data_IF_066402539248
#
_entry.id   IF_066402539248
#
_cell.length_a   1.000
_cell.length_b   1.000
_cell.length_c   1.000
_cell.angle_alpha   90.00
_cell.angle_beta   90.00
_cell.angle_gamma   90.00
#
_symmetry.space_group_name_H-M   'P 1'
#
loop_
_entity.id
_entity.type
_entity.pdbx_description
1 polymer ?
#
# COMPACT_ATOMS: atom_id res chain seq x y z
N UNK A 1 -8.97 -4.04 41.27
CA UNK A 1 -8.28 -4.58 42.55
C UNK A 1 -8.37 -6.31 42.07
N UNK A 2 -7.18 -6.88 42.06
CA UNK A 2 -7.19 -8.19 42.78
C UNK A 2 -6.91 -8.67 44.25
N UNK A 3 -8.02 -9.27 44.58
CA UNK A 3 -8.11 -9.46 45.98
C UNK A 3 -8.04 -11.28 46.96
N UNK A 4 -7.72 -11.22 47.64
CA UNK A 4 -7.70 -13.09 48.28
C UNK A 4 -8.92 -13.84 48.29
N UNK A 5 -9.89 -13.16 48.59
CA UNK A 5 -10.71 -13.30 48.45
C UNK A 5 -11.86 -14.13 47.39
N UNK A 6 -11.89 -13.25 46.82
CA UNK A 6 -12.21 -13.38 45.10
C UNK A 6 -11.85 -14.63 44.34
N UNK A 7 -10.35 -15.41 44.81
CA UNK A 7 -9.41 -16.51 44.09
C UNK A 7 -10.47 -17.34 43.28
N UNK A 8 -11.12 -17.90 44.53
CA UNK A 8 -12.13 -19.33 44.17
C UNK A 8 -12.95 -18.69 42.47
N UNK A 9 -13.31 -17.18 42.39
CA UNK A 9 -14.43 -17.32 41.36
C UNK A 9 -13.55 -16.34 40.34
N UNK A 10 -12.82 -17.17 39.04
CA UNK A 10 -11.78 -16.05 38.63
C UNK A 10 -13.08 -15.04 37.87
N UNK A 11 -14.03 -15.17 37.30
CA UNK A 11 -15.18 -14.57 36.58
C UNK A 11 -15.20 -13.23 37.72
N UNK A 12 -14.98 -13.01 38.79
CA UNK A 12 -15.27 -12.00 39.77
C UNK A 12 -13.75 -11.72 40.48
N UNK A 13 -13.03 -12.08 39.77
CA UNK A 13 -11.17 -12.07 40.78
C UNK A 13 -10.84 -10.52 40.44
N UNK A 14 -11.32 -9.59 39.72
CA UNK A 14 -11.33 -8.22 39.27
C UNK A 14 -12.03 -6.76 39.52
N UNK A 15 -11.83 -6.18 40.52
CA UNK A 15 -12.52 -5.26 41.27
C UNK A 15 -12.36 -4.01 40.21
N UNK A 16 -13.31 -3.61 39.53
CA UNK A 16 -13.59 -2.08 38.48
C UNK A 16 -13.69 -1.04 39.41
N UNK A 17 -12.48 -0.38 39.49
CA UNK A 17 -13.40 1.12 40.36
C UNK A 17 -13.01 2.44 39.45
N UNK A 18 -14.14 3.48 39.01
CA UNK A 18 -14.05 4.15 38.33
C UNK A 18 -13.23 5.55 38.88
N UNK A 19 -12.38 6.21 38.74
CA UNK A 19 -11.49 6.77 38.70
C UNK A 19 -12.15 8.38 38.25
N UNK A 20 -12.19 9.39 38.61
CA UNK A 20 -12.69 10.88 38.62
C UNK A 20 -11.47 11.24 37.50
N UNK A 21 -12.56 12.28 36.58
CA UNK A 21 -11.34 12.77 35.27
C UNK A 21 -10.73 13.83 35.91
N UNK A 22 -10.34 14.74 37.25
CA UNK A 22 -10.01 15.26 37.34
C UNK A 22 -8.68 14.89 38.26
N UNK A 23 -7.62 14.93 37.58
CA UNK A 23 -6.17 14.25 37.97
C UNK A 23 -5.85 14.28 39.35
N UNK A 24 -6.25 15.20 39.99
CA UNK A 24 -5.74 15.62 41.10
C UNK A 24 -6.44 14.41 42.36
N UNK A 25 -7.87 14.79 42.35
CA UNK A 25 -8.77 13.80 42.67
C UNK A 25 -8.81 12.19 42.49
N UNK A 26 -8.53 12.12 41.23
CA UNK A 26 -7.84 10.82 40.75
C UNK A 26 -6.86 10.07 41.39
N UNK A 27 -5.70 10.92 42.11
CA UNK A 27 -4.61 10.99 42.82
C UNK A 27 -4.95 9.98 44.20
N UNK A 28 -5.55 10.95 44.76
CA UNK A 28 -6.08 10.70 46.18
C UNK A 28 -7.22 9.46 45.91
N UNK A 29 -7.60 9.29 45.04
CA UNK A 29 -8.55 8.15 44.81
C UNK A 29 -7.88 6.78 44.97
N UNK A 30 -6.72 6.74 44.23
CA UNK A 30 -5.64 5.66 44.16
C UNK A 30 -5.41 5.91 45.69
N UNK A 31 -4.56 6.63 46.06
CA UNK A 31 -4.04 6.43 47.64
C UNK A 31 -5.60 5.73 48.71
N UNK A 32 -6.67 6.38 48.62
CA UNK A 32 -7.77 6.03 49.27
C UNK A 32 -8.04 4.24 49.21
N UNK A 33 -7.71 3.98 48.32
CA UNK A 33 -7.78 2.77 47.71
C UNK A 33 -7.07 1.67 47.74
N UNK A 34 -5.46 2.01 47.79
CA UNK A 34 -4.16 0.89 48.25
C UNK A 34 -3.81 1.51 49.27
N UNK A 35 -4.26 1.94 50.13
CA UNK A 35 -3.58 1.84 51.35
C UNK A 35 -2.79 1.22 52.01
N UNK A 36 -3.57 -0.21 52.03
CA UNK A 36 -3.15 -1.57 52.52
C UNK A 36 -1.92 -1.89 51.83
N UNK A 37 -1.68 -1.45 50.32
CA UNK A 37 -0.93 -1.74 49.47
C UNK A 37 0.56 -1.46 49.54
N UNK A 38 1.70 -1.99 48.85
CA UNK A 38 3.20 -1.87 49.05
C UNK A 38 3.15 -0.44 48.26
N UNK A 39 4.03 0.16 48.63
CA UNK A 39 4.13 1.63 48.12
C UNK A 39 4.77 1.87 46.17
N UNK A 40 5.73 0.30 46.12
CA UNK A 40 5.50 0.50 44.96
C UNK A 40 4.73 0.32 43.92
N UNK A 41 3.64 -0.49 44.14
CA UNK A 41 2.67 -0.76 43.73
C UNK A 41 1.60 0.62 43.64
N UNK A 42 1.46 1.24 44.33
CA UNK A 42 0.79 2.91 44.67
C UNK A 42 1.55 3.36 43.39
N UNK A 43 3.33 3.54 43.90
CA UNK A 43 3.80 4.61 42.60
C UNK A 43 3.67 3.76 41.62
N UNK A 44 3.76 2.97 40.68
CA UNK A 44 3.42 2.24 39.70
C UNK A 44 1.94 2.41 39.20
N UNK A 45 0.86 2.13 39.76
CA UNK A 45 -0.65 2.86 39.72
C UNK A 45 -0.70 4.00 39.23
N UNK A 46 0.16 5.00 40.26
CA UNK A 46 0.22 6.30 39.97
C UNK A 46 0.64 6.57 38.71
N UNK A 47 1.93 5.96 37.73
CA UNK A 47 2.83 6.42 36.83
C UNK A 47 1.72 5.69 35.83
N UNK A 48 1.45 4.98 35.84
CA UNK A 48 0.99 4.35 34.57
C UNK A 48 -0.85 4.91 34.66
N UNK A 49 -1.19 6.10 35.65
CA UNK A 49 -2.50 6.53 35.36
C UNK A 49 -1.90 7.90 34.61
N UNK A 50 -0.60 8.42 34.80
CA UNK A 50 -0.13 9.84 34.69
C UNK A 50 0.17 9.69 33.12
N UNK A 51 0.23 8.20 32.86
CA UNK A 51 0.73 7.62 31.65
C UNK A 51 -0.69 7.50 30.58
N UNK A 52 -1.62 7.31 31.24
CA UNK A 52 -3.11 7.13 30.45
C UNK A 52 -3.57 8.78 30.09
N UNK A 53 -3.69 9.25 30.86
CA UNK A 53 -3.87 10.66 31.04
C UNK A 53 -3.09 11.36 29.94
N UNK A 54 -1.70 11.25 29.47
CA UNK A 54 -1.22 11.52 28.82
C UNK A 54 -1.43 11.38 27.50
N UNK A 55 -1.46 9.56 27.39
CA UNK A 55 -2.24 9.00 25.95
C UNK A 55 -3.66 9.85 25.50
N UNK A 56 -4.73 10.08 26.89
CA UNK A 56 -5.70 10.21 26.08
C UNK A 56 -5.66 11.82 25.63
N UNK A 57 -4.77 12.22 26.50
CA UNK A 57 -4.72 14.28 25.92
C UNK A 57 -3.83 14.35 24.25
N UNK A 58 -2.94 12.61 24.06
CA UNK A 58 -2.39 12.78 22.64
C UNK A 58 -3.26 12.66 21.87
N UNK A 59 -4.27 11.49 22.12
CA UNK A 59 -5.03 10.63 20.87
C UNK A 59 -6.36 12.15 21.01
N UNK A 60 -6.51 12.83 21.91
CA UNK A 60 -7.20 14.32 21.54
C UNK A 60 -6.80 15.16 20.87
N UNK A 61 -5.34 15.30 21.01
CA UNK A 61 -4.83 16.57 20.00
C UNK A 61 -4.67 15.78 18.70
N UNK A 62 -4.31 14.76 18.55
CA UNK A 62 -4.30 13.87 17.40
C UNK A 62 -5.74 13.81 16.15
N UNK A 63 -6.55 13.66 16.98
CA UNK A 63 -8.07 13.48 16.74
C UNK A 63 -8.35 15.07 16.29
N UNK A 64 -7.97 16.08 17.11
CA UNK A 64 -8.18 17.61 16.12
C UNK A 64 -7.69 17.86 15.66
N UNK A 65 -6.57 17.52 15.27
CA UNK A 65 -5.69 17.73 14.01
C UNK A 65 -6.08 17.38 12.71
N UNK A 66 -6.03 17.99 11.60
CA UNK A 66 -6.77 17.51 10.02
C UNK A 66 -5.52 16.73 9.66
N UNK A 67 -5.43 15.46 9.33
CA UNK A 67 -4.62 14.94 8.52
C UNK A 67 -4.68 15.16 7.41
N UNK A 68 -3.12 15.75 6.61
CA UNK A 68 -3.13 16.05 5.31
C UNK A 68 -2.54 14.95 4.55
N UNK A 69 -1.94 13.52 4.94
CA UNK A 69 -1.68 12.75 4.26
C UNK A 69 -2.19 11.46 5.19
N UNK A 70 -2.78 10.24 4.91
CA UNK A 70 -3.05 9.26 5.61
C UNK A 70 -1.67 8.05 4.57
N UNK A 71 -2.06 7.37 5.34
CA UNK A 71 -0.38 6.23 5.00
C UNK A 71 -1.09 5.01 4.45
N UNK A 72 -0.79 5.03 3.50
CA UNK A 72 -1.43 4.21 2.11
C UNK A 72 -0.79 3.01 1.82
N UNK A 73 -1.07 1.59 1.81
CA UNK A 73 -0.03 0.18 1.83
C UNK A 73 -0.15 0.03 0.13
N UNK A 74 0.88 0.08 -0.49
CA UNK A 74 0.94 0.14 -1.94
C UNK A 74 1.91 -1.69 -2.09
N UNK A 75 1.26 -2.49 -2.27
CA UNK A 75 1.42 -4.01 -2.62
C UNK A 75 2.78 -3.78 -3.70
N UNK A 76 3.77 -4.54 -3.31
CA UNK A 76 4.83 -5.06 -4.12
C UNK A 76 4.18 -4.47 -5.83
N UNK A 77 3.36 -6.31 -6.27
CA UNK A 77 2.62 -6.38 -7.08
C UNK A 77 1.85 -5.23 -7.95
N UNK A 78 1.51 -4.28 -7.53
CA UNK A 78 0.76 -3.33 -7.82
C UNK A 78 1.96 -2.56 -8.55
N UNK A 79 2.95 -1.53 -7.76
CA UNK A 79 4.74 -1.55 -8.03
C UNK A 79 4.82 -1.70 -8.96
N UNK A 80 5.25 -3.11 -9.36
CA UNK A 80 5.61 -3.66 -10.68
C UNK A 80 5.10 -3.69 -11.55
N UNK A 81 3.59 -3.98 -11.61
CA UNK A 81 2.86 -3.73 -12.29
C UNK A 81 2.58 -2.74 -13.05
N UNK A 82 2.73 -1.35 -12.41
CA UNK A 82 2.61 -0.22 -12.59
C UNK A 82 3.55 0.41 -13.56
N UNK A 83 5.08 -0.17 -12.86
CA UNK A 83 6.54 0.13 -13.56
C UNK A 83 6.17 -0.44 -14.81
N UNK A 84 5.76 -1.75 -15.10
CA UNK A 84 5.90 -2.42 -16.56
C UNK A 84 4.82 -1.44 -17.53
N UNK A 85 3.80 -0.90 -17.41
CA UNK A 85 2.28 -0.62 -17.26
C UNK A 85 3.70 0.89 -18.18
N UNK A 86 3.69 1.55 -17.15
CA UNK A 86 4.81 2.73 -17.49
C UNK A 86 5.74 2.34 -18.78
N UNK A 87 6.33 1.57 -18.34
CA UNK A 87 7.09 1.11 -19.76
C UNK A 87 6.89 1.03 -21.04
N UNK A 88 5.83 0.06 -20.82
CA UNK A 88 5.16 -0.34 -22.28
C UNK A 88 4.37 0.85 -22.83
N UNK A 89 3.47 1.72 -21.99
CA UNK A 89 2.91 3.22 -22.68
C UNK A 89 4.29 3.96 -22.69
N UNK A 90 5.51 3.92 -22.93
CA UNK A 90 6.24 4.92 -23.16
C UNK A 90 7.04 4.63 -24.37
N UNK A 91 7.05 3.82 -24.59
CA UNK A 91 7.46 2.81 -25.51
C UNK A 91 6.31 3.04 -26.93
N UNK A 92 5.27 2.38 -26.36
CA UNK A 92 3.94 2.67 -27.24
C UNK A 92 3.53 4.23 -28.11
N UNK A 93 4.05 5.13 -26.94
CA UNK A 93 3.48 6.74 -27.31
C UNK A 93 4.76 6.94 -28.53
N UNK A 94 5.59 6.60 -28.55
CA UNK A 94 6.55 7.55 -29.36
C UNK A 94 7.07 9.00 -29.20
N UNK A 95 6.79 9.47 -27.61
CA UNK A 95 6.57 10.71 -27.73
C UNK A 95 7.30 11.70 -28.74
N UNK A 96 8.57 11.75 -29.45
CA UNK A 96 9.87 11.95 -29.91
C UNK A 96 8.71 12.47 -31.04
N UNK A 97 8.63 11.21 -31.72
CA UNK A 97 7.62 11.34 -33.33
C UNK A 97 6.43 12.55 -32.82
N UNK A 98 5.36 11.83 -32.19
CA UNK A 98 4.33 12.76 -31.92
C UNK A 98 4.39 14.17 -31.94
N UNK A 99 5.56 14.50 -31.00
CA UNK A 99 6.14 16.18 -30.90
C UNK A 99 6.49 16.11 -31.99
N UNK A 100 7.38 15.48 -32.84
CA UNK A 100 7.98 16.20 -34.68
C UNK A 100 6.67 16.78 -35.20
N UNK A 101 5.74 15.41 -35.33
CA UNK A 101 4.59 15.42 -36.12
C UNK A 101 3.95 16.81 -35.97
N UNK A 102 3.44 17.19 -34.75
CA UNK A 102 2.94 18.45 -34.36
C UNK A 102 3.42 19.13 -34.24
N UNK A 103 4.84 19.21 -34.20
CA UNK A 103 5.89 20.57 -34.58
C UNK A 103 5.85 20.86 -35.65
N UNK A 104 5.79 19.94 -36.95
CA UNK A 104 5.85 20.01 -38.34
C UNK A 104 4.44 20.53 -38.43
N UNK A 105 3.35 19.92 -38.02
CA UNK A 105 1.67 20.37 -38.30
C UNK A 105 1.54 21.85 -38.15
N UNK A 106 2.23 22.39 -36.93
CA UNK A 106 2.21 23.90 -36.46
C UNK A 106 3.21 24.34 -36.98
N UNK A 107 4.12 24.14 -37.64
CA UNK A 107 4.96 24.70 -38.60
C UNK A 107 4.09 24.94 -39.95
N UNK A 108 3.52 24.09 -40.64
CA UNK A 108 2.94 24.29 -42.09
C UNK A 108 1.24 24.99 -41.66
N UNK A 109 0.90 25.09 -40.56
CA UNK A 109 -0.35 25.61 -40.09
C UNK A 109 0.17 27.33 -40.13
N UNK A 110 1.20 27.40 -40.28
CA UNK A 110 1.70 28.83 -40.25
C UNK A 110 1.56 29.79 -39.10
N UNK A 111 1.17 28.97 -37.48
CA UNK A 111 0.68 29.82 -36.37
C UNK A 111 2.04 30.87 -36.12
N UNK A 112 3.39 30.32 -36.89
CA UNK A 112 4.57 31.02 -36.13
C UNK A 112 4.59 32.72 -36.97
N UNK A 113 3.86 32.62 -37.75
CA UNK A 113 3.92 33.97 -38.59
C UNK A 113 4.95 33.41 -39.71
N UNK A 114 5.29 34.81 -40.43
CA UNK A 114 6.08 34.61 -41.74
C UNK A 114 8.23 34.45 -42.03
N UNK A 115 8.42 34.18 -40.40
CA UNK A 115 9.90 34.00 -39.84
C UNK A 115 9.57 33.12 -38.94
N UNK A 116 9.82 32.03 -38.53
CA UNK A 116 9.70 31.52 -37.17
C UNK A 116 11.89 31.92 -36.65
N UNK A 117 11.63 32.24 -35.57
CA UNK A 117 12.96 33.01 -35.13
C UNK A 117 13.92 31.08 -34.97
N UNK A 118 13.17 30.03 -34.68
CA UNK A 118 14.03 29.18 -34.68
C UNK A 118 14.63 28.21 -35.73
N UNK A 119 13.77 28.61 -36.89
CA UNK A 119 13.94 27.54 -38.02
C UNK A 119 14.97 28.08 -38.85
N UNK A 120 15.89 27.38 -39.50
CA UNK A 120 16.77 27.44 -40.49
C UNK A 120 15.44 28.15 -41.54
N UNK A 121 16.46 29.47 -42.24
CA UNK A 121 15.58 29.69 -43.42
C UNK A 121 15.18 28.72 -44.58
N UNK A 122 16.11 28.03 -45.30
CA UNK A 122 16.18 26.90 -45.72
C UNK A 122 15.23 25.90 -45.73
N UNK A 123 15.21 25.70 -44.48
CA UNK A 123 14.12 24.16 -44.02
C UNK A 123 12.45 24.91 -44.38
N UNK A 124 12.77 26.14 -43.82
CA UNK A 124 11.24 26.96 -43.87
C UNK A 124 10.86 27.11 -45.27
N UNK A 125 12.03 27.70 -46.14
CA UNK A 125 11.47 27.88 -47.69
C UNK A 125 11.40 26.36 -48.09
N UNK A 126 11.57 25.20 -47.76
CA UNK A 126 11.24 24.09 -48.28
C UNK A 126 10.00 23.53 -47.99
N UNK A 127 10.06 23.63 -46.63
CA UNK A 127 8.09 23.05 -45.93
C UNK A 127 7.11 23.85 -46.62
N UNK A 128 7.67 25.59 -47.06
CA UNK A 128 6.51 26.45 -47.62
C UNK A 128 6.55 26.16 -49.47
N UNK A 129 7.27 25.19 -49.37
CA UNK A 129 7.54 25.25 -50.90
C UNK A 129 6.71 24.04 -50.92
N UNK A 130 6.93 22.98 -50.38
CA UNK A 130 5.99 21.53 -50.25
C UNK A 130 4.38 21.81 -50.25
N UNK A 131 4.40 22.51 -49.19
CA UNK A 131 2.88 22.95 -49.10
C UNK A 131 2.35 23.33 -50.06
N UNK A 132 3.24 23.98 -51.11
CA UNK A 132 2.57 24.41 -52.71
C UNK A 132 2.27 23.55 -53.61
N UNK A 133 3.61 22.12 -53.50
CA UNK A 133 3.39 21.28 -54.12
C UNK A 133 3.33 19.67 -54.07
N UNK A 134 2.94 19.66 -53.05
CA UNK A 134 2.09 18.20 -52.95
C UNK A 134 1.66 17.78 -51.73
N UNK A 135 0.81 17.12 -51.76
CA UNK A 135 -0.35 16.43 -50.29
C UNK A 135 -0.30 15.39 -50.31
N UNK A 136 0.70 13.84 -50.87
CA UNK A 136 0.39 12.65 -51.11
C UNK A 136 1.30 11.59 -50.86
N UNK A 137 2.69 12.43 -50.50
CA UNK A 137 3.91 10.95 -51.02
C UNK A 137 4.90 10.73 -49.39
N UNK A 138 4.67 11.48 -48.21
CA UNK A 138 5.31 11.44 -47.29
C UNK A 138 4.69 10.31 -45.97
N UNK A 139 3.69 10.06 -45.94
CA UNK A 139 2.74 9.77 -44.69
C UNK A 139 2.79 7.86 -44.82
N UNK A 140 3.30 6.94 -45.63
CA UNK A 140 3.31 5.59 -45.81
C UNK A 140 4.24 4.98 -45.93
N UNK A 141 5.60 5.61 -46.07
CA UNK A 141 6.46 4.71 -45.89
C UNK A 141 7.04 4.72 -44.74
N UNK A 142 7.23 6.27 -43.62
CA UNK A 142 7.86 5.60 -42.26
C UNK A 142 6.64 4.67 -41.40
N UNK A 143 5.54 4.59 -41.75
CA UNK A 143 4.78 3.68 -41.03
C UNK A 143 5.57 2.16 -41.04
N UNK A 144 5.29 1.53 -42.30
CA UNK A 144 5.24 0.07 -42.93
C UNK A 144 6.51 -0.28 -42.67
N UNK A 145 7.98 0.10 -42.67
CA UNK A 145 9.37 -0.44 -42.70
C UNK A 145 9.46 -0.48 -40.66
N UNK A 146 8.86 0.21 -39.79
CA UNK A 146 9.21 -0.21 -38.30
C UNK A 146 8.03 -1.16 -37.67
N UNK A 147 7.05 -1.76 -38.51
CA UNK A 147 6.22 -2.56 -38.22
C UNK A 147 6.83 -3.72 -38.45
N UNK A 148 7.49 -3.65 -39.27
CA UNK A 148 8.04 -5.41 -39.62
C UNK A 148 9.29 -5.96 -38.42
N UNK A 149 9.94 -4.78 -37.76
CA UNK A 149 10.99 -4.87 -36.73
C UNK A 149 10.44 -5.24 -35.61
N UNK A 150 9.03 -5.22 -35.46
CA UNK A 150 8.47 -6.19 -34.35
C UNK A 150 8.08 -7.04 -34.16
N UNK A 151 7.84 -7.94 -35.43
CA UNK A 151 7.22 -9.27 -35.93
C UNK A 151 8.48 -10.65 -35.02
N UNK A 152 9.65 -10.34 -35.17
CA UNK A 152 11.04 -11.05 -34.55
C UNK A 152 11.31 -11.01 -34.10
N UNK A 153 10.87 -9.76 -32.70
CA UNK A 153 11.50 -10.45 -31.32
C UNK A 153 10.93 -11.11 -30.41
N UNK A 154 10.75 -12.59 -31.38
CA UNK A 154 9.94 -13.69 -30.15
C UNK A 154 11.14 -14.01 -29.05
N UNK A 155 10.68 -12.66 -27.91
CA UNK A 155 11.22 -12.72 -26.27
C UNK A 155 10.86 -13.91 -26.03
N UNK A 156 11.97 -15.04 -26.22
CA UNK A 156 11.69 -16.45 -25.58
C UNK A 156 11.60 -16.03 -24.11
N UNK A 157 10.63 -16.37 -23.30
CA UNK A 157 9.65 -16.28 -21.99
C UNK A 157 10.80 -17.65 -22.02
N UNK A 158 11.52 -17.78 -21.45
CA UNK A 158 12.40 -18.73 -20.58
C UNK A 158 11.85 -18.75 -19.49
N UNK A 159 10.64 -19.32 -18.70
CA UNK A 159 10.40 -19.70 -18.23
C UNK A 159 11.63 -19.55 -16.52
N UNK A 160 11.68 -18.88 -16.32
CA UNK A 160 12.96 -18.67 -15.11
C UNK A 160 12.66 -19.64 -14.28
N UNK A 161 12.88 -21.19 -14.58
CA UNK A 161 13.43 -22.05 -13.07
C UNK A 161 14.83 -20.81 -12.86
N UNK A 162 14.50 -20.13 -12.01
CA UNK A 162 15.73 -19.77 -11.34
C UNK A 162 15.22 -20.05 -10.01
N UNK A 163 15.01 -21.48 -10.16
CA UNK A 163 15.36 -22.19 -8.49
C UNK A 163 17.14 -21.30 -8.32
N UNK A 164 17.11 -20.77 -7.31
CA UNK A 164 18.39 -20.40 -7.15
C UNK A 164 18.27 -18.58 -7.15
N UNK A 165 18.15 -17.84 -6.42
CA UNK A 165 18.34 -16.81 -5.96
C UNK A 165 18.18 -16.00 -4.81
N UNK A 166 17.85 -17.20 -3.42
CA UNK A 166 17.81 -17.03 -2.03
C UNK A 166 19.22 -17.02 -1.97
N UNK A 167 19.90 -15.92 -2.55
CA UNK A 167 21.42 -15.30 -2.00
C UNK A 167 20.60 -14.04 -0.73
N UNK A 168 20.12 -14.88 0.14
CA UNK A 168 19.76 -13.85 1.77
C UNK A 168 21.41 -13.84 1.80
N UNK A 169 21.67 -11.94 1.97
CA UNK A 169 22.44 -10.89 2.03
C UNK A 169 23.51 -12.30 3.65
N UNK A 170 24.74 -12.96 3.04
CA UNK A 170 25.39 -13.01 4.57
C UNK A 170 25.49 -12.33 5.50
N UNK A 171 25.51 -10.66 5.31
CA UNK A 171 25.54 -10.08 6.11
C UNK A 171 24.17 -10.22 7.55
N UNK A 172 23.35 -10.47 6.82
CA UNK A 172 22.12 -10.11 7.94
C UNK A 172 21.98 -11.86 8.11
N UNK A 173 22.46 -13.11 7.90
CA UNK A 173 22.35 -14.23 8.77
C UNK A 173 23.75 -14.03 9.89
N UNK A 174 24.51 -13.83 9.27
CA UNK A 174 25.63 -13.29 10.64
C UNK A 174 25.28 -12.48 11.71
N UNK A 175 24.52 -11.30 11.78
CA UNK A 175 23.52 -10.32 12.76
C UNK A 175 22.39 -11.46 12.98
N UNK A 176 21.72 -11.99 12.60
CA UNK A 176 21.14 -12.72 13.36
C UNK A 176 21.59 -14.19 14.42
N UNK A 177 22.96 -14.43 13.94
CA UNK A 177 23.35 -15.51 14.52
C UNK A 177 24.78 -14.58 15.74
N UNK A 178 25.18 -13.70 15.74
CA UNK A 178 26.11 -13.09 16.05
C UNK A 178 25.68 -12.41 17.42
N UNK A 179 24.15 -11.94 17.95
CA UNK A 179 23.50 -11.61 19.09
C UNK A 179 23.48 -12.15 20.07
N UNK A 180 24.04 -13.70 20.13
CA UNK A 180 23.80 -15.12 21.18
C UNK A 180 25.16 -15.44 21.55
N UNK A 181 26.64 -14.64 22.01
CA UNK A 181 27.33 -15.01 22.78
C UNK A 181 27.77 -14.02 23.74
N UNK A 182 27.46 -13.74 24.77
CA UNK A 182 28.55 -13.20 26.02
C UNK A 182 27.48 -13.50 27.02
N UNK A 183 28.08 -14.36 28.39
CA UNK A 183 27.92 -14.73 29.37
C UNK A 183 26.70 -15.63 29.84
N UNK A 184 26.80 -16.91 30.46
CA UNK A 184 26.35 -17.86 31.50
C UNK A 184 26.62 -18.69 31.30
N UNK A 185 27.50 -18.52 32.46
CA UNK A 185 28.43 -19.82 33.59
C UNK A 185 27.31 -20.53 34.36
N UNK A 186 26.56 -21.30 33.87
CA UNK A 186 26.41 -22.68 35.47
C UNK A 186 26.21 -24.17 35.06
N UNK A 187 27.30 -24.39 35.50
CA UNK A 187 27.40 -26.03 35.69
C UNK A 187 26.57 -26.35 36.39
N UNK A 188 25.91 -27.42 36.06
CA UNK A 188 24.92 -28.78 36.97
C UNK A 188 24.33 -29.81 35.93
N UNK A 189 25.25 -31.12 36.11
CA UNK A 189 24.70 -32.24 36.40
C UNK A 189 23.55 -32.69 35.77
N UNK A 190 23.82 -33.91 35.26
CA UNK A 190 22.86 -35.25 34.98
C UNK A 190 21.75 -35.75 35.75
N UNK A 191 20.96 -36.00 35.51
CA UNK A 191 19.80 -37.13 35.92
C UNK A 191 19.04 -37.85 34.97
N UNK A 192 18.69 -39.43 34.65
CA UNK A 192 17.88 -40.03 33.94
C UNK A 192 16.33 -39.68 34.44
N UNK A 193 15.33 -40.24 33.64
CA UNK A 193 14.98 -41.45 33.76
C UNK A 193 13.18 -41.62 33.19
N UNK A 194 13.30 -42.02 31.87
CA UNK A 194 12.58 -43.09 31.31
C UNK A 194 10.54 -43.11 31.08
N UNK A 195 10.23 -43.41 30.18
CA UNK A 195 9.26 -44.30 29.29
C UNK A 195 8.10 -43.58 29.14
N UNK A 196 7.81 -44.45 27.33
CA UNK A 196 6.58 -44.58 26.43
C UNK A 196 5.35 -43.79 26.83
N UNK A 197 4.86 -43.42 25.62
CA UNK A 197 3.32 -44.21 25.40
C UNK A 197 2.95 -43.56 23.75
N UNK A 198 3.25 -44.44 22.74
CA UNK A 198 2.79 -44.76 21.77
C UNK A 198 0.46 -44.02 21.75
N UNK A 199 0.48 -43.61 20.56
CA UNK A 199 -0.62 -42.80 20.49
C UNK A 199 -0.46 -42.01 18.91
N UNK A 200 -1.04 -42.65 17.92
CA UNK A 200 -1.32 -42.96 16.45
C UNK A 200 -2.54 -42.06 16.34
N UNK A 201 -2.77 -41.03 15.83
CA UNK A 201 -3.96 -40.06 14.96
C UNK A 201 -4.17 -39.42 13.97
N UNK A 202 -4.89 -39.84 12.82
CA UNK A 202 -4.70 -39.28 11.32
C UNK A 202 -5.54 -38.34 11.43
N UNK A 203 -5.56 -36.87 11.16
CA UNK A 203 -5.95 -36.44 11.59
C UNK A 203 -6.38 -35.44 10.09
N UNK A 204 -7.25 -36.04 9.10
CA UNK A 204 -7.56 -35.83 7.48
C UNK A 204 -8.14 -34.45 7.58
N UNK A 205 -8.04 -33.26 6.97
CA UNK A 205 -8.99 -32.11 6.82
C UNK A 205 -10.21 -32.41 5.93
N UNK A 206 -11.62 -31.63 6.24
CA UNK A 206 -12.66 -32.03 5.59
C UNK A 206 -13.05 -30.72 4.60
N UNK A 207 -13.75 -30.68 3.76
CA UNK A 207 -13.58 -29.94 2.80
C UNK A 207 -14.05 -28.38 2.68
N UNK A 208 -13.76 -27.41 2.43
CA UNK A 208 -13.66 -25.80 2.62
C UNK A 208 -15.09 -25.91 1.31
N UNK A 209 -16.29 -25.02 1.99
CA UNK A 209 -17.56 -24.67 0.78
C UNK A 209 -17.52 -23.76 0.35
N UNK A 210 -17.17 -23.57 -1.10
CA UNK A 210 -17.04 -22.37 -1.52
C UNK A 210 -17.98 -20.89 -1.54
N UNK A 211 -17.31 -20.52 -1.07
CA UNK A 211 -18.55 -18.95 -0.78
C UNK A 211 -18.84 -18.44 -2.55
N UNK A 212 -20.10 -18.41 -2.70
CA UNK A 212 -20.79 -17.56 -3.98
C UNK A 212 -20.63 -16.14 -3.62
N UNK A 213 -20.34 -15.23 -4.90
CA UNK A 213 -19.93 -14.10 -4.97
C UNK A 213 -20.93 -13.30 -4.99
N UNK A 214 -20.55 -12.09 -4.69
CA UNK A 214 -21.91 -10.75 -4.45
C UNK A 214 -22.60 -11.08 -5.39
N UNK A 215 -23.92 -10.81 -5.59
CA UNK A 215 -24.97 -10.91 -6.74
C UNK A 215 -25.18 -9.10 -6.45
N UNK A 216 -24.87 -8.31 -8.00
CA UNK A 216 -24.90 -7.20 -8.35
C UNK A 216 -26.69 -7.01 -8.70
N UNK A 217 -27.51 -6.32 -7.92
CA UNK A 217 -28.64 -6.12 -8.71
C UNK A 217 -28.79 -4.71 -9.37
N UNK A 218 -29.34 -4.76 -10.64
CA UNK A 218 -29.36 -3.22 -11.46
C UNK A 218 -30.66 -2.92 -11.32
N UNK A 219 -31.16 -1.81 -11.05
CA UNK A 219 -32.51 -1.59 -10.91
C UNK A 219 -32.82 -0.17 -11.87
N UNK A 220 -33.33 -0.49 -13.11
CA UNK A 220 -33.25 0.28 -14.17
C UNK A 220 -34.62 1.11 -13.52
N UNK A 221 -34.18 2.77 -13.74
CA UNK A 221 -34.85 4.00 -13.40
C UNK A 221 -35.60 4.11 -14.57
N UNK A 222 -37.49 3.71 -15.08
CA UNK A 222 -37.83 4.24 -15.84
C UNK A 222 -38.18 5.48 -15.73
N UNK A 223 -37.83 6.47 -17.00
CA UNK A 223 -37.97 7.72 -16.93
C UNK A 223 -39.39 7.85 -17.42
N UNK A 224 -40.34 8.52 -16.55
CA UNK A 224 -41.72 8.60 -17.17
C UNK A 224 -41.54 9.60 -17.97
N UNK A 225 -42.10 9.69 -18.88
CA UNK A 225 -41.84 10.53 -20.39
C UNK A 225 -43.33 11.52 -19.89
N UNK A 226 -42.69 12.93 -19.55
CA UNK A 226 -43.93 13.92 -19.53
C UNK A 226 -44.50 14.24 -20.28
N UNK A 227 -45.90 13.88 -20.35
CA UNK A 227 -46.54 14.57 -21.58
C UNK A 227 -47.25 15.84 -21.37
N UNK A 228 -45.88 16.47 -22.34
CA UNK A 228 -46.62 18.08 -22.06
C UNK A 228 -47.65 18.50 -22.91
N UNK A 229 -48.88 19.12 -22.55
CA UNK A 229 -50.15 19.59 -23.12
C UNK A 229 -49.93 20.48 -24.16
N UNK A 230 -50.26 19.91 -25.60
CA UNK A 230 -49.83 20.94 -27.05
C UNK A 230 -50.91 21.61 -27.29
N UNK A 231 -50.17 22.95 -27.22
CA UNK A 231 -51.01 24.48 -27.40
C UNK A 231 -51.97 24.36 -28.60
N UNK A 232 -52.96 23.99 -28.75
CA UNK A 232 -53.75 24.39 -29.87
C UNK A 232 -53.60 25.60 -30.50
N UNK A 233 -53.58 26.34 -31.64
CA UNK A 233 -53.31 27.00 -32.02
C UNK A 233 -54.28 28.22 -32.05
#
# INVERSE_FOLDING_TARGET
>A
MKTAERAHTPAKLWERVKLSQNYAKALEQIDRHLIYWPNFLVHKCKQRMTRLVQVAIKERRLASKVEERHYTSTAPKVKRREATRERKALVAAKLEKNIEKELLERLKSGAYGDQPLNVDEHIWKRVLKGMKGDNELVEDEDEEEEEEEEEEEEVEYVEGEDEDEELVELEDLEKWLGGSDEEVSASDDDEDSDEDSDGDDEDKPAPKKRRRGPKVEIEYENEESINLPQVTR
#
